data_IF_162874793920
#
_entry.id   IF_162874793920
#
_cell.length_a   1.000
_cell.length_b   1.000
_cell.length_c   1.000
_cell.angle_alpha   90.00
_cell.angle_beta   90.00
_cell.angle_gamma   90.00
#
_symmetry.space_group_name_H-M   'P 1'
#
loop_
_entity.id
_entity.type
_entity.pdbx_description
1 polymer ?
#
# COMPACT_ATOMS: atom_id res chain seq x y z
N UNK A 1 -12.48 18.44 10.55
CA UNK A 1 -10.69 18.00 10.65
C UNK A 1 -10.40 15.89 10.29
N UNK A 2 -11.52 15.26 10.07
CA UNK A 2 -11.32 14.08 9.81
C UNK A 2 -11.16 14.19 8.29
N UNK A 3 -11.53 14.98 7.45
CA UNK A 3 -11.60 14.36 5.89
C UNK A 3 -10.13 15.26 5.63
N UNK A 4 -9.92 16.32 6.61
CA UNK A 4 -8.27 16.35 5.88
C UNK A 4 -6.98 15.35 6.34
N UNK A 5 -7.39 14.58 7.40
CA UNK A 5 -6.63 13.75 7.73
C UNK A 5 -6.72 12.66 6.96
N UNK A 6 -7.77 12.25 6.08
CA UNK A 6 -7.74 11.29 5.00
C UNK A 6 -8.23 11.22 3.52
N UNK A 7 -7.26 12.62 3.60
CA UNK A 7 -8.00 13.16 2.31
C UNK A 7 -6.25 12.81 1.27
N UNK A 8 -6.15 12.23 0.20
CA UNK A 8 -5.19 11.26 -0.58
C UNK A 8 -4.16 12.49 -1.14
N UNK A 9 -5.15 13.54 -1.87
CA UNK A 9 -4.23 14.14 -2.88
C UNK A 9 -4.12 15.84 -2.01
N UNK A 10 -3.00 16.50 -2.11
CA UNK A 10 -2.49 17.85 -1.82
C UNK A 10 -3.85 18.67 -2.03
N UNK A 11 -4.18 19.30 -3.02
CA UNK A 11 -5.16 19.88 -3.91
C UNK A 11 -6.76 19.59 -3.03
N UNK A 12 -6.90 18.47 -2.80
CA UNK A 12 -8.27 18.37 -1.97
C UNK A 12 -8.04 18.50 -0.35
N UNK A 13 -6.53 18.61 0.09
CA UNK A 13 -6.30 18.73 0.75
C UNK A 13 -6.40 19.99 1.58
N UNK A 14 -5.85 21.02 0.53
CA UNK A 14 -5.90 22.47 0.72
C UNK A 14 -7.35 22.76 0.62
N UNK A 15 -8.20 22.52 -0.33
CA UNK A 15 -9.54 22.43 -0.68
C UNK A 15 -10.67 22.35 1.18
N UNK A 16 -10.22 20.90 1.57
CA UNK A 16 -10.50 20.77 3.19
C UNK A 16 -10.12 21.95 4.21
N UNK A 17 -9.02 22.33 4.39
CA UNK A 17 -8.45 23.19 5.19
C UNK A 17 -8.93 24.63 5.01
N UNK A 18 -9.39 24.78 3.50
CA UNK A 18 -10.30 25.83 3.36
C UNK A 18 -11.54 26.36 3.88
N UNK A 19 -12.39 25.04 3.75
CA UNK A 19 -13.48 25.28 4.76
C UNK A 19 -13.32 25.15 6.21
N UNK A 20 -12.48 24.25 6.60
CA UNK A 20 -11.76 24.53 8.06
C UNK A 20 -11.52 25.82 8.53
N UNK A 21 -10.60 26.61 8.26
CA UNK A 21 -10.85 28.24 8.09
C UNK A 21 -11.75 28.88 8.34
N UNK A 22 -12.87 28.79 7.19
CA UNK A 22 -14.08 29.56 7.50
C UNK A 22 -15.14 29.61 8.51
N UNK A 23 -14.96 27.91 9.00
CA UNK A 23 -15.72 27.63 10.51
C UNK A 23 -15.21 28.12 11.41
N UNK A 24 -13.40 27.87 11.51
CA UNK A 24 -12.51 28.53 12.97
C UNK A 24 -11.30 28.58 12.56
N UNK A 25 -10.90 30.00 12.47
CA UNK A 25 -9.42 30.41 12.27
C UNK A 25 -8.55 29.96 13.28
N UNK A 26 -8.92 29.53 14.35
CA UNK A 26 -7.91 29.48 15.49
C UNK A 26 -7.67 27.59 14.96
N UNK A 27 -8.73 26.86 14.67
CA UNK A 27 -8.53 25.48 14.52
C UNK A 27 -7.27 25.08 13.67
N UNK A 28 -7.47 26.12 12.29
CA UNK A 28 -6.97 26.07 11.37
C UNK A 28 -5.48 26.51 11.78
N UNK A 29 -4.96 27.83 12.23
CA UNK A 29 -3.88 28.13 12.87
C UNK A 29 -3.18 26.88 13.44
N UNK A 30 -3.79 26.27 14.80
CA UNK A 30 -3.38 24.79 15.32
C UNK A 30 -2.96 23.98 14.27
N UNK A 31 -3.93 23.65 13.48
CA UNK A 31 -3.40 22.62 12.06
C UNK A 31 -2.21 22.55 11.60
N UNK A 32 -2.33 23.97 11.04
CA UNK A 32 -0.85 24.54 10.18
C UNK A 32 0.73 24.27 11.29
N UNK A 33 0.27 25.13 12.52
CA UNK A 33 1.63 24.33 13.24
C UNK A 33 1.99 23.32 13.48
N UNK A 34 1.49 22.53 13.07
CA UNK A 34 1.96 20.80 13.55
C UNK A 34 2.00 20.25 11.79
N UNK A 35 3.17 19.78 11.24
CA UNK A 35 3.89 19.32 10.27
C UNK A 35 2.40 18.39 8.93
N UNK A 36 1.86 18.53 8.50
CA UNK A 36 1.07 17.81 7.19
C UNK A 36 1.49 16.82 7.87
N UNK A 37 3.15 16.27 7.22
CA UNK A 37 3.90 15.05 7.14
C UNK A 37 3.31 14.23 8.08
N UNK A 38 2.73 14.68 9.20
CA UNK A 38 3.16 13.71 10.15
C UNK A 38 1.56 13.14 10.68
N UNK A 39 0.24 13.81 9.92
CA UNK A 39 -0.85 13.68 9.98
C UNK A 39 -2.04 13.65 9.10
N UNK A 40 -1.51 14.32 8.15
CA UNK A 40 -1.89 14.05 6.78
C UNK A 40 -1.50 12.90 5.76
N UNK A 41 -2.66 11.58 5.51
CA UNK A 41 -2.39 11.17 4.42
C UNK A 41 -2.02 11.31 3.13
N UNK A 42 -2.17 12.59 2.54
CA UNK A 42 -1.78 13.91 1.50
C UNK A 42 -0.55 13.77 1.14
N UNK A 43 0.18 13.84 2.39
CA UNK A 43 1.70 14.68 2.87
C UNK A 43 2.64 13.17 3.12
N UNK A 44 2.11 12.09 3.52
CA UNK A 44 2.87 11.20 3.61
C UNK A 44 4.05 10.54 2.76
N UNK A 45 5.07 10.17 2.87
CA UNK A 45 6.30 10.22 2.24
C UNK A 45 6.11 8.54 1.64
N UNK A 46 6.28 8.64 0.54
CA UNK A 46 5.80 6.88 -0.39
C UNK A 46 7.16 5.99 0.70
N UNK A 47 8.17 6.24 1.12
CA UNK A 47 9.07 5.97 1.43
C UNK A 47 8.80 5.54 3.12
N UNK A 48 8.14 4.29 3.26
CA UNK A 48 8.59 4.22 5.12
C UNK A 48 9.84 3.55 5.18
N UNK A 49 9.81 4.65 6.04
CA UNK A 49 10.81 4.68 7.08
C UNK A 49 11.29 3.59 8.51
N UNK A 50 10.22 2.85 8.57
CA UNK A 50 10.09 1.78 9.87
C UNK A 50 11.03 0.72 9.26
N UNK A 51 11.92 0.33 10.65
CA UNK A 51 12.85 -0.54 10.53
C UNK A 51 12.05 -1.86 10.90
N UNK A 52 10.96 -2.03 11.95
CA UNK A 52 10.17 -3.04 12.57
C UNK A 52 9.64 -3.54 10.89
N UNK A 53 9.07 -2.59 10.29
CA UNK A 53 8.41 -2.72 8.76
C UNK A 53 9.04 -3.91 7.87
N UNK A 54 10.74 -3.46 7.27
CA UNK A 54 11.79 -3.80 6.57
C UNK A 54 12.09 -5.47 7.78
N UNK A 55 12.46 -5.26 8.90
CA UNK A 55 12.96 -6.11 9.52
C UNK A 55 11.68 -7.17 9.56
N UNK A 56 10.34 -7.41 9.72
CA UNK A 56 9.54 -8.57 9.37
C UNK A 56 9.32 -8.96 7.94
N UNK A 57 9.62 -8.14 6.85
CA UNK A 57 9.43 -8.58 5.62
C UNK A 57 10.84 -9.69 5.32
N UNK A 58 12.54 -9.10 6.02
CA UNK A 58 13.24 -9.84 6.38
C UNK A 58 13.17 -11.14 6.84
N UNK A 59 12.39 -11.49 7.98
CA UNK A 59 11.80 -12.42 8.43
C UNK A 59 11.35 -13.48 7.93
N UNK A 60 10.28 -12.78 7.49
CA UNK A 60 9.62 -13.48 6.86
C UNK A 60 9.72 -14.06 5.56
N UNK A 61 10.81 -13.19 4.59
CA UNK A 61 11.53 -14.67 3.97
C UNK A 61 12.43 -15.43 4.02
N UNK A 62 13.09 -15.27 5.19
CA UNK A 62 14.28 -15.82 5.84
C UNK A 62 13.64 -17.44 6.20
N UNK A 63 12.16 -17.10 7.07
CA UNK A 63 12.19 -18.31 7.29
C UNK A 63 11.63 -19.23 6.37
N UNK A 64 11.22 -19.11 4.79
CA UNK A 64 11.00 -19.79 4.03
C UNK A 64 12.31 -20.29 3.45
N UNK A 65 13.28 -19.40 3.96
CA UNK A 65 14.85 -19.76 2.78
C UNK A 65 15.55 -21.01 3.92
N UNK A 66 15.12 -20.99 5.27
CA UNK A 66 15.96 -21.81 5.73
C UNK A 66 16.14 -23.21 5.39
N UNK A 67 15.17 -23.80 5.20
CA UNK A 67 14.95 -25.29 4.83
C UNK A 67 15.68 -25.46 3.41
N UNK A 68 15.78 -24.43 2.26
CA UNK A 68 16.22 -24.61 0.96
C UNK A 68 17.62 -23.96 1.30
N UNK A 69 18.40 -23.35 2.64
CA UNK A 69 19.55 -23.24 2.06
C UNK A 69 20.56 -23.97 2.39
N UNK A 70 20.05 -25.36 2.56
CA UNK A 70 20.94 -26.84 3.37
C UNK A 70 21.05 -27.89 1.66
N UNK A 71 20.58 -26.97 0.56
CA UNK A 71 20.65 -28.04 -0.56
C UNK A 71 21.54 -26.92 -1.97
N UNK A 72 21.73 -27.90 -2.95
CA UNK A 72 22.79 -27.18 -3.94
C UNK A 72 21.68 -26.35 -4.52
N UNK A 73 22.90 -24.91 -5.14
CA UNK A 73 22.38 -23.66 -5.45
C UNK A 73 21.22 -23.87 -6.51
N UNK A 74 21.23 -25.15 -6.94
CA UNK A 74 20.47 -24.94 -8.40
C UNK A 74 18.94 -25.74 -7.54
N UNK A 75 18.85 -26.42 -6.92
CA UNK A 75 18.05 -27.11 -6.07
C UNK A 75 17.32 -26.00 -5.07
N UNK A 76 17.73 -24.93 -4.67
CA UNK A 76 17.86 -23.58 -3.40
C UNK A 76 17.00 -22.59 -4.56
N UNK A 77 17.23 -22.72 -6.09
CA UNK A 77 16.96 -21.62 -6.70
C UNK A 77 15.33 -21.92 -7.32
N UNK A 78 15.47 -23.22 -7.45
CA UNK A 78 13.84 -23.91 -8.03
C UNK A 78 12.86 -24.05 -6.82
N UNK A 79 13.18 -24.01 -5.70
CA UNK A 79 12.18 -23.94 -4.38
C UNK A 79 12.12 -22.68 -4.22
N UNK A 80 12.82 -21.59 -4.36
CA UNK A 80 12.53 -20.18 -4.38
C UNK A 80 11.35 -19.88 -5.31
N UNK A 81 11.71 -20.08 -6.66
CA UNK A 81 10.80 -20.42 -8.30
C UNK A 81 9.69 -20.91 -7.70
N UNK A 82 9.50 -21.79 -7.17
CA UNK A 82 8.27 -22.62 -6.94
C UNK A 82 7.32 -21.89 -6.15
N UNK A 83 8.06 -21.30 -4.79
CA UNK A 83 7.65 -20.91 -3.38
C UNK A 83 6.89 -19.86 -4.01
N UNK A 84 7.50 -18.74 -5.13
CA UNK A 84 6.90 -17.47 -5.14
C UNK A 84 5.44 -17.56 -6.24
N UNK A 85 5.71 -18.79 -7.36
CA UNK A 85 4.67 -19.07 -8.31
C UNK A 85 3.68 -19.62 -7.49
N UNK A 86 4.07 -20.50 -6.48
CA UNK A 86 2.43 -20.76 -5.73
C UNK A 86 1.95 -19.40 -4.49
N UNK A 87 2.52 -18.29 -4.55
CA UNK A 87 2.23 -17.80 -3.20
C UNK A 87 1.63 -16.60 -4.03
N UNK A 88 2.07 -15.79 -5.71
CA UNK A 88 1.30 -15.47 -6.67
C UNK A 88 -0.40 -16.19 -6.88
N UNK A 89 -0.13 -17.40 -7.46
CA UNK A 89 -1.59 -17.67 -7.39
C UNK A 89 -2.33 -18.01 -6.51
N UNK A 90 -2.02 -18.32 -5.10
CA UNK A 90 -2.85 -18.09 -4.01
C UNK A 90 -3.11 -16.41 -3.66
N UNK A 91 -2.42 -15.96 -4.09
CA UNK A 91 -2.55 -14.01 -4.09
C UNK A 91 -3.41 -13.69 -4.59
N UNK A 92 -3.57 -13.89 -6.00
CA UNK A 92 -4.64 -13.89 -7.12
C UNK A 92 -5.98 -14.58 -6.92
N UNK A 93 -6.19 -15.51 -6.15
CA UNK A 93 -7.38 -16.17 -5.96
C UNK A 93 -7.92 -15.80 -4.67
N UNK A 94 -7.08 -15.17 -3.65
CA UNK A 94 -7.85 -14.00 -2.47
C UNK A 94 -8.40 -12.92 -3.21
N UNK A 95 -7.23 -12.11 -3.85
CA UNK A 95 -7.83 -11.26 -3.87
C UNK A 95 -9.29 -10.94 -5.29
N UNK A 96 -9.28 -12.10 -6.02
CA UNK A 96 -10.72 -12.73 -6.88
C UNK A 96 -12.01 -12.75 -5.34
N UNK A 97 -11.50 -13.16 -4.40
CA UNK A 97 -12.65 -13.43 -3.50
C UNK A 97 -12.87 -12.46 -2.52
N UNK A 98 -11.61 -11.60 -2.46
CA UNK A 98 -12.32 -10.09 -1.80
C UNK A 98 -12.85 -9.17 -2.53
N UNK A 99 -12.82 -9.34 -4.04
CA UNK A 99 -13.59 -8.59 -5.16
C UNK A 99 -15.14 -9.13 -5.28
N UNK A 100 -15.23 -10.19 -5.27
CA UNK A 100 -16.27 -10.80 -4.81
C UNK A 100 -17.27 -10.27 -3.73
N UNK A 101 -16.98 -10.30 -2.78
CA UNK A 101 -17.05 -9.69 -1.34
C UNK A 101 -17.18 -8.24 -1.08
N UNK A 102 -16.97 -7.87 -1.80
CA UNK A 102 -16.60 -5.74 -2.17
C UNK A 102 -17.05 -5.97 -2.80
N UNK A 103 -18.23 -6.08 -3.60
CA UNK A 103 -19.12 -4.84 -4.45
C UNK A 103 -20.11 -4.98 -5.22
N UNK A 104 -21.18 -5.28 -4.93
CA UNK A 104 -22.17 -4.16 -5.84
C UNK A 104 -21.87 -2.99 -5.62
N UNK A 105 -21.43 -2.10 -6.73
CA UNK A 105 -20.92 -0.90 -6.97
C UNK A 105 -19.61 -0.30 -6.47
N UNK A 106 -18.67 -0.63 -7.19
CA UNK A 106 -17.71 0.82 -7.75
C UNK A 106 -16.08 -0.02 -7.99
N UNK A 107 -16.10 -1.60 -8.55
CA UNK A 107 -15.10 -1.62 -8.61
C UNK A 107 -14.57 -2.06 -10.22
N UNK A 108 -15.08 -1.36 -10.63
CA UNK A 108 -14.86 -0.75 -12.41
C UNK A 108 -13.32 -0.52 -12.74
N UNK A 109 -13.10 0.56 -11.88
CA UNK A 109 -12.01 1.47 -12.03
C UNK A 109 -10.44 0.75 -11.65
N UNK A 110 -10.53 0.02 -11.10
CA UNK A 110 -9.01 -0.21 -10.34
C UNK A 110 -8.72 -1.62 -10.95
N UNK A 111 -9.27 -2.60 -11.74
CA UNK A 111 -9.34 -3.61 -12.63
C UNK A 111 -8.66 -3.03 -13.53
N UNK A 112 -9.04 -2.04 -14.16
CA UNK A 112 -8.52 -1.57 -15.89
C UNK A 112 -7.08 -1.02 -15.44
N UNK A 113 -6.58 -0.44 -14.23
CA UNK A 113 -5.20 0.15 -14.28
C UNK A 113 -4.18 -0.87 -14.09
N UNK A 114 -4.41 -2.13 -13.90
CA UNK A 114 -3.32 -2.99 -13.66
C UNK A 114 -3.19 -3.87 -14.86
N UNK A 115 -4.27 -4.24 -15.71
CA UNK A 115 -4.64 -4.95 -16.80
C UNK A 115 -3.73 -4.06 -18.30
N UNK A 116 -3.65 -2.84 -17.88
CA UNK A 116 -2.85 -2.10 -19.22
C UNK A 116 -1.33 -2.70 -19.13
N UNK A 117 -0.84 -2.71 -17.59
CA UNK A 117 0.60 -2.83 -17.64
C UNK A 117 0.76 -3.48 -18.49
N UNK A 118 0.17 -5.07 -18.13
CA UNK A 118 0.77 -6.07 -18.78
C UNK A 118 0.87 -6.02 -20.03
N UNK A 119 0.46 -5.41 -20.99
CA UNK A 119 0.31 -5.23 -22.39
C UNK A 119 1.81 -4.87 -23.42
N UNK A 120 2.41 -3.63 -22.33
CA UNK A 120 3.35 -3.29 -23.26
C UNK A 120 4.87 -3.74 -22.93
N UNK A 121 4.99 -4.87 -22.37
CA UNK A 121 6.06 -5.43 -22.00
C UNK A 121 6.29 -6.84 -21.85
N UNK A 122 5.69 -7.47 -23.26
CA UNK A 122 6.49 -8.91 -24.34
C UNK A 122 6.36 -8.40 -25.56
#
# INVERSE_FOLDING_TARGET
MWRATTTTYPQLWEAEMRKIKEINVKAFKYLIAIPPRFWSRSRFTPRSQSNTLVNNMCEGSNSVLVRSRCKSIITMLEDIRVYIMKRWAMNRTKMTLYSTNTTHNTSTNICAYFSGVCRVSF
#
